data_IF_312814513382
#
_entry.id   IF_312814513382
#
_cell.length_a   1.000
_cell.length_b   1.000
_cell.length_c   1.000
_cell.angle_alpha   90.00
_cell.angle_beta   90.00
_cell.angle_gamma   90.00
#
_symmetry.space_group_name_H-M   'P 1'
#
loop_
_entity.id
_entity.type
_entity.pdbx_description
1 polymer ?
#
# COMPACT_ATOMS: atom_id res chain seq x y z
N UNK A 1 28.00 -0.48 0.20
CA UNK A 1 26.88 -0.78 -0.41
C UNK A 1 25.56 -1.19 0.58
N UNK A 2 24.56 -0.96 0.71
CA UNK A 2 23.92 -1.40 1.37
C UNK A 2 23.09 -2.92 1.10
N UNK A 3 23.27 -3.88 1.84
CA UNK A 3 22.76 -4.90 1.59
C UNK A 3 20.89 -4.86 2.73
N UNK A 4 19.90 -4.69 1.89
CA UNK A 4 18.52 -4.53 2.22
C UNK A 4 17.77 -5.92 2.79
N UNK A 5 18.97 -6.86 2.88
CA UNK A 5 18.62 -8.25 3.43
C UNK A 5 19.33 -8.44 4.86
N UNK A 6 20.26 -7.69 4.73
CA UNK A 6 20.85 -7.92 6.03
C UNK A 6 20.64 -7.47 7.34
N UNK A 7 20.19 -8.58 8.27
CA UNK A 7 19.49 -8.24 9.72
C UNK A 7 19.67 -6.74 10.13
N UNK A 8 20.79 -6.49 10.24
CA UNK A 8 21.00 -5.07 10.84
C UNK A 8 20.43 -4.19 10.25
N UNK A 9 20.74 -4.12 9.16
CA UNK A 9 19.32 -2.98 8.05
C UNK A 9 18.14 -3.25 8.66
N UNK A 10 17.85 -4.64 8.46
CA UNK A 10 16.05 -5.09 8.39
C UNK A 10 15.75 -4.24 10.18
N UNK A 11 16.31 -4.44 11.13
CA UNK A 11 16.41 -4.42 12.44
C UNK A 11 16.34 -2.61 13.05
N UNK A 12 17.62 -2.05 12.05
CA UNK A 12 17.25 -0.40 12.57
C UNK A 12 18.21 0.10 10.63
N UNK A 13 17.38 0.63 9.99
CA UNK A 13 17.55 1.08 8.75
C UNK A 13 18.07 2.25 8.81
N UNK A 14 17.96 3.32 9.66
CA UNK A 14 18.34 4.46 9.81
C UNK A 14 19.96 5.32 9.94
N UNK A 15 21.06 4.58 10.11
CA UNK A 15 21.82 4.83 10.11
C UNK A 15 22.68 4.81 8.90
N UNK A 16 22.29 2.92 7.65
CA UNK A 16 22.51 3.14 6.54
C UNK A 16 22.18 4.38 5.53
N UNK A 17 20.40 4.54 5.89
CA UNK A 17 19.65 5.40 4.70
C UNK A 17 20.30 7.18 5.73
N UNK A 18 21.21 7.23 6.60
CA UNK A 18 21.72 8.46 6.86
C UNK A 18 23.11 8.66 5.91
N UNK A 19 23.90 7.85 5.73
CA UNK A 19 24.85 7.81 4.89
C UNK A 19 24.45 7.40 3.40
N UNK A 20 23.56 7.11 2.79
CA UNK A 20 22.99 7.61 1.94
C UNK A 20 22.40 8.88 1.33
N UNK A 21 22.02 9.12 2.49
CA UNK A 21 21.53 10.96 2.55
C UNK A 21 22.60 11.77 2.36
N UNK A 22 23.41 11.16 3.28
CA UNK A 22 24.90 12.53 2.39
C UNK A 22 25.42 12.66 1.24
N UNK A 23 25.29 11.78 0.91
CA UNK A 23 26.06 11.64 -0.58
C UNK A 23 25.29 12.30 -1.14
N UNK A 24 24.37 13.35 -0.99
CA UNK A 24 24.18 14.59 -1.61
C UNK A 24 23.07 14.18 -3.04
N UNK A 25 22.86 13.19 -3.54
CA UNK A 25 22.46 12.55 -4.83
C UNK A 25 21.98 11.15 -4.50
N UNK A 26 21.30 10.71 -5.70
CA UNK A 26 20.85 9.51 -5.84
C UNK A 26 21.89 8.33 -6.03
N UNK A 27 22.19 7.36 -5.52
CA UNK A 27 23.41 6.25 -5.34
C UNK A 27 22.37 5.46 -6.37
N UNK A 28 23.69 5.14 -7.40
CA UNK A 28 23.63 3.72 -8.07
C UNK A 28 23.92 2.39 -7.37
N UNK A 29 22.95 1.60 -6.98
CA UNK A 29 22.68 0.29 -6.19
C UNK A 29 23.18 -0.78 -7.68
N UNK A 30 24.48 -1.52 -7.19
CA UNK A 30 25.01 -2.69 -8.57
C UNK A 30 24.42 -3.56 -8.43
N UNK A 31 23.58 -4.28 -6.65
CA UNK A 31 23.29 -5.55 -6.37
C UNK A 31 21.86 -5.35 -7.29
N UNK A 32 21.04 -3.84 -7.16
CA UNK A 32 19.72 -3.77 -7.60
C UNK A 32 19.59 -3.26 -9.44
N UNK A 33 20.79 -2.74 -9.33
CA UNK A 33 20.34 -2.57 -10.52
C UNK A 33 20.05 -1.51 -11.10
N UNK A 34 19.84 -0.47 -10.22
CA UNK A 34 19.10 1.08 -9.90
C UNK A 34 19.63 2.04 -8.89
N UNK A 35 19.18 3.27 -9.40
CA UNK A 35 19.24 4.33 -8.00
C UNK A 35 18.84 4.30 -7.12
N UNK A 36 19.01 4.88 -6.16
CA UNK A 36 18.41 4.49 -4.62
C UNK A 36 18.69 6.18 -4.51
N UNK A 37 17.13 6.84 -3.82
CA UNK A 37 16.50 8.33 -4.06
C UNK A 37 16.74 8.47 -2.56
N UNK A 38 17.21 8.45 -1.60
CA UNK A 38 16.98 8.94 -0.17
C UNK A 38 16.69 10.21 0.39
N UNK A 39 17.20 11.43 -0.18
CA UNK A 39 16.86 12.42 0.16
C UNK A 39 15.07 12.86 0.10
N UNK A 40 14.43 13.44 0.93
CA UNK A 40 12.89 13.80 0.30
C UNK A 40 12.66 14.63 -1.20
N UNK A 41 13.86 15.19 -1.44
CA UNK A 41 13.86 16.42 -2.68
C UNK A 41 14.06 15.73 -3.70
N UNK A 42 14.61 14.49 -3.68
CA UNK A 42 15.06 13.64 -4.81
C UNK A 42 13.61 12.58 -4.54
N UNK A 43 13.38 11.94 -4.12
CA UNK A 43 12.23 11.14 -3.97
C UNK A 43 10.98 12.23 -4.40
N UNK A 44 10.86 13.38 -4.38
CA UNK A 44 9.69 14.11 -5.15
C UNK A 44 9.80 14.54 -5.75
N UNK A 45 10.75 14.48 -6.38
CA UNK A 45 11.06 15.25 -7.86
C UNK A 45 10.93 13.77 -9.18
N UNK A 46 11.87 12.48 -8.06
CA UNK A 46 11.11 11.37 -9.06
C UNK A 46 9.80 11.13 -9.47
N UNK A 47 8.68 11.42 -8.20
CA UNK A 47 7.30 11.02 -8.27
C UNK A 47 6.37 12.35 -8.99
N UNK A 48 7.21 13.58 -9.07
CA UNK A 48 6.56 14.53 -9.83
C UNK A 48 7.28 14.60 -11.38
N UNK A 49 8.22 13.63 -11.54
CA UNK A 49 8.52 13.62 -12.95
C UNK A 49 8.03 12.70 -13.95
N UNK A 50 7.18 13.60 -14.95
CA UNK A 50 6.12 13.00 -16.32
C UNK A 50 7.19 12.10 -16.82
N UNK A 51 8.26 12.40 -17.06
CA UNK A 51 9.29 11.49 -17.62
C UNK A 51 9.79 9.89 -17.33
N UNK A 52 9.78 10.20 -16.10
CA UNK A 52 9.50 8.54 -15.08
C UNK A 52 8.14 7.80 -15.10
N UNK A 53 8.18 6.73 -15.52
CA UNK A 53 6.78 5.90 -15.01
C UNK A 53 7.04 4.46 -14.78
N UNK A 54 6.12 3.86 -14.26
CA UNK A 54 5.95 2.60 -13.66
C UNK A 54 5.76 1.24 -15.15
N UNK A 55 6.91 1.13 -15.76
CA UNK A 55 6.68 -0.08 -16.57
C UNK A 55 6.24 -1.80 -16.03
N UNK A 56 5.56 -2.45 -15.98
CA UNK A 56 5.12 -3.58 -16.15
C UNK A 56 6.26 -4.23 -16.59
N UNK A 57 7.03 -5.44 -15.81
CA UNK A 57 8.20 -6.49 -16.05
C UNK A 57 7.41 -7.26 -15.75
N UNK A 58 7.17 -9.05 -15.92
CA UNK A 58 6.38 -9.75 -15.94
C UNK A 58 7.63 -10.65 -15.15
N UNK A 59 7.55 -11.39 -13.95
CA UNK A 59 8.44 -11.73 -13.19
C UNK A 59 8.53 -13.23 -13.75
N UNK A 60 9.96 -14.03 -13.48
CA UNK A 60 10.14 -15.33 -13.74
C UNK A 60 10.50 -16.18 -12.50
N UNK A 61 10.26 -17.11 -12.52
CA UNK A 61 9.78 -18.10 -13.85
C UNK A 61 8.26 -17.73 -13.73
N UNK A 62 7.91 -18.28 -14.88
CA UNK A 62 6.44 -17.42 -15.09
C UNK A 62 5.45 -18.43 -14.22
N UNK A 63 5.87 -19.90 -14.37
CA UNK A 63 4.89 -20.97 -13.46
C UNK A 63 4.23 -20.41 -12.43
N UNK A 64 5.89 -19.83 -11.30
CA UNK A 64 5.73 -19.13 -10.30
C UNK A 64 4.70 -17.62 -9.88
N UNK A 65 5.11 -17.20 -11.02
CA UNK A 65 3.99 -15.81 -10.98
C UNK A 65 3.22 -15.53 -11.78
N UNK A 66 2.63 -16.83 -12.10
CA UNK A 66 1.38 -16.39 -13.23
C UNK A 66 0.24 -15.93 -13.03
N UNK A 67 -0.23 -15.98 -11.56
CA UNK A 67 -0.93 -14.84 -11.11
C UNK A 67 -0.82 -13.83 -11.00
N UNK A 68 -0.04 -13.57 -10.29
CA UNK A 68 0.38 -11.79 -10.27
C UNK A 68 1.30 -11.41 -11.91
N UNK A 69 1.39 -12.04 -12.62
CA UNK A 69 1.61 -11.64 -13.95
C UNK A 69 0.51 -10.86 -14.55
N UNK A 70 -0.81 -11.99 -14.36
CA UNK A 70 -1.77 -11.80 -14.86
C UNK A 70 -2.35 -10.19 -14.29
N UNK A 71 -2.79 -10.76 -12.93
CA UNK A 71 -3.07 -9.39 -12.17
C UNK A 71 -2.43 -8.06 -12.76
N UNK A 72 -1.42 -8.13 -12.84
CA UNK A 72 -0.70 -6.91 -12.50
C UNK A 72 -0.15 -6.41 -14.26
N UNK A 73 -0.65 -7.03 -14.97
CA UNK A 73 0.16 -6.67 -16.43
C UNK A 73 -1.33 -5.77 -16.76
N UNK A 74 -2.48 -5.67 -16.34
CA UNK A 74 -3.75 -4.67 -16.60
C UNK A 74 -3.87 -4.21 -15.53
N UNK A 75 -3.44 -3.98 -14.59
CA UNK A 75 -3.81 -2.97 -13.50
C UNK A 75 -3.99 -1.57 -13.56
N UNK A 76 -4.31 -0.81 -12.52
CA UNK A 76 -3.89 0.86 -12.88
C UNK A 76 -2.72 1.03 -12.31
N UNK A 77 -1.89 0.34 -10.96
CA UNK A 77 -0.94 0.64 -10.59
C UNK A 77 -0.04 0.31 -11.59
N UNK A 78 0.34 -0.54 -12.68
CA UNK A 78 1.51 -0.65 -13.30
C UNK A 78 0.98 -0.03 -15.08
N UNK A 79 0.11 0.70 -14.94
CA UNK A 79 -0.03 0.64 -16.27
C UNK A 79 0.09 2.67 -16.46
N UNK A 80 0.82 2.86 -17.21
CA UNK A 80 0.99 3.98 -18.43
C UNK A 80 0.27 4.76 -19.06
N UNK A 81 0.39 6.58 -19.25
CA UNK A 81 -1.15 6.98 -19.96
C UNK A 81 -0.97 5.76 -21.62
N UNK A 82 -1.79 6.01 -22.35
CA UNK A 82 -2.93 6.75 -22.20
C UNK A 82 -3.32 5.71 -21.43
N UNK A 83 -3.42 4.09 -20.84
CA UNK A 83 -4.07 3.22 -20.39
C UNK A 83 -4.40 3.40 -18.95
N UNK A 84 -3.45 3.83 -18.00
CA UNK A 84 -3.56 4.80 -16.58
C UNK A 84 -5.19 5.73 -16.30
N UNK A 85 -4.65 6.93 -17.54
CA UNK A 85 -5.45 7.93 -17.57
C UNK A 85 -6.70 7.37 -17.69
N UNK A 86 -7.31 6.24 -18.71
CA UNK A 86 -8.69 5.62 -18.79
C UNK A 86 -8.99 5.07 -17.60
N UNK A 87 -8.38 4.17 -17.28
CA UNK A 87 -8.67 3.34 -15.91
C UNK A 87 -8.82 3.87 -14.58
N UNK A 88 -8.00 5.14 -14.32
CA UNK A 88 -8.01 6.08 -13.26
C UNK A 88 -9.04 7.19 -13.22
N UNK A 89 -9.58 7.67 -14.92
CA UNK A 89 -10.58 8.08 -15.06
C UNK A 89 -11.98 7.51 -14.85
N UNK A 90 -12.09 5.81 -14.53
CA UNK A 90 -13.21 5.38 -14.52
C UNK A 90 -13.47 5.12 -12.82
N UNK A 91 -12.77 4.86 -12.13
CA UNK A 91 -12.46 4.54 -10.74
C UNK A 91 -13.00 5.93 -9.81
N UNK A 92 -11.58 7.02 -10.15
CA UNK A 92 -11.80 8.44 -9.88
C UNK A 92 -13.58 8.62 -9.72
N UNK A 93 -14.50 8.00 -10.22
CA UNK A 93 -16.34 8.34 -10.72
C UNK A 93 -16.58 7.58 -9.22
N UNK A 94 -16.05 6.90 -8.92
CA UNK A 94 -16.70 5.65 -7.62
C UNK A 94 -16.27 6.41 -6.34
N UNK A 95 -14.69 7.17 -6.28
CA UNK A 95 -14.14 7.74 -5.35
C UNK A 95 -13.96 9.47 -5.41
N UNK A 96 -15.29 10.44 -5.19
CA UNK A 96 -15.80 11.28 -5.02
C UNK A 96 -15.67 11.95 -3.82
N UNK A 97 -15.39 12.85 -3.85
CA UNK A 97 -15.42 13.46 -2.38
C UNK A 97 -16.84 13.10 -1.79
N UNK A 98 -18.22 13.70 -2.30
CA UNK A 98 -19.75 13.30 -1.57
C UNK A 98 -20.04 11.61 -1.01
N UNK A 99 -19.21 10.88 -2.14
CA UNK A 99 -19.46 9.91 -1.76
C UNK A 99 -18.41 9.09 -0.50
N UNK A 100 -17.23 10.11 -0.13
CA UNK A 100 -16.58 9.44 1.05
C UNK A 100 -16.82 10.20 2.00
N UNK A 101 -17.41 11.38 2.15
CA UNK A 101 -18.40 11.95 3.52
C UNK A 101 -19.57 10.83 3.29
N UNK A 102 -20.49 10.69 2.50
CA UNK A 102 -21.72 9.65 2.51
C UNK A 102 -21.02 8.43 3.65
N UNK A 103 -19.72 7.95 3.68
CA UNK A 103 -19.19 6.73 4.23
C UNK A 103 -19.56 6.90 5.70
N UNK A 104 -18.86 8.09 6.42
CA UNK A 104 -19.05 8.16 7.70
C UNK A 104 -19.99 7.54 8.32
N UNK A 105 -21.10 7.18 8.42
CA UNK A 105 -22.09 7.01 9.12
C UNK A 105 -21.70 4.79 9.19
N UNK A 106 -21.41 5.16 7.80
CA UNK A 106 -20.90 3.32 7.65
C UNK A 106 -19.34 2.76 8.62
N UNK A 107 -18.71 4.28 8.29
CA UNK A 107 -17.17 4.03 9.64
C UNK A 107 -17.69 3.96 11.01
N UNK A 108 -18.52 4.84 11.24
CA UNK A 108 -18.67 4.91 13.14
C UNK A 108 -19.34 3.40 12.78
N UNK A 109 -20.49 2.37 12.26
CA UNK A 109 -20.93 1.80 12.92
C UNK A 109 -20.39 0.32 12.94
N UNK A 110 -19.22 0.20 11.84
CA UNK A 110 -18.21 -0.71 11.75
C UNK A 110 -17.08 -0.25 12.84
N UNK A 111 -16.75 0.84 13.30
CA UNK A 111 -15.84 1.05 14.17
C UNK A 111 -16.73 0.65 15.84
N UNK A 112 -17.72 0.82 15.85
CA UNK A 112 -18.79 1.18 17.10
C UNK A 112 -18.75 -0.86 17.15
N UNK A 113 -19.20 -1.78 16.50
CA UNK A 113 -19.00 -2.84 16.48
C UNK A 113 -18.00 -3.62 16.68
N UNK A 114 -16.50 -3.24 16.38
CA UNK A 114 -15.48 -3.69 16.56
C UNK A 114 -14.78 -3.13 17.63
N UNK A 115 -14.83 -2.09 18.34
CA UNK A 115 -14.89 -1.70 19.68
C UNK A 115 -15.79 -2.08 20.93
N UNK A 116 -17.23 -2.86 20.41
CA UNK A 116 -18.07 -3.99 21.08
C UNK A 116 -17.59 -5.33 21.33
N UNK A 117 -16.63 -5.12 20.42
CA UNK A 117 -15.58 -6.84 20.41
C UNK A 117 -14.94 -6.82 21.55
N UNK A 118 -14.05 -5.73 21.44
CA UNK A 118 -12.82 -5.50 22.04
C UNK A 118 -13.78 -5.19 23.93
N UNK A 119 -14.46 -4.26 23.77
CA UNK A 119 -15.02 -4.46 25.26
C UNK A 119 -15.48 -5.79 25.72
N UNK A 120 -16.21 -6.63 25.13
CA UNK A 120 -16.52 -7.84 25.67
C UNK A 120 -15.43 -8.50 25.68
N UNK A 121 -14.59 -8.47 25.22
CA UNK A 121 -12.69 -9.69 25.50
C UNK A 121 -12.27 -8.89 26.84
N UNK A 122 -12.60 -7.98 27.10
CA UNK A 122 -11.95 -7.16 28.61
C UNK A 122 -12.91 -7.52 29.60
N UNK A 123 -14.01 -7.63 29.60
CA UNK A 123 -15.39 -7.40 30.41
C UNK A 123 -15.14 -9.25 30.21
N UNK A 124 -14.66 -9.82 29.82
CA UNK A 124 -14.23 -11.20 30.58
C UNK A 124 -13.41 -11.63 30.80
N UNK A 125 -11.97 -10.63 30.72
CA UNK A 125 -10.70 -10.84 31.54
C UNK A 125 -9.77 -11.37 30.42
N UNK A 126 -10.18 -11.35 28.55
CA UNK A 126 -9.25 -11.54 28.29
C UNK A 126 -8.34 -10.75 27.64
N UNK A 127 -7.30 -11.21 26.76
CA UNK A 127 -6.61 -9.70 25.77
C UNK A 127 -7.16 -9.80 24.63
N UNK A 128 -6.89 -8.42 24.53
CA UNK A 128 -6.88 -8.25 23.07
C UNK A 128 -5.61 -7.73 21.87
N UNK A 129 -6.03 -7.94 21.31
CA UNK A 129 -4.91 -7.35 19.79
C UNK A 129 -5.46 -6.42 19.14
N UNK A 130 -5.17 -5.18 19.64
CA UNK A 130 -5.03 -3.73 18.84
C UNK A 130 -5.23 -3.96 17.29
N UNK A 131 -3.93 -4.79 16.58
CA UNK A 131 -4.10 -4.54 15.31
C UNK A 131 -5.04 -6.00 14.85
N UNK A 132 -4.78 -6.71 15.35
CA UNK A 132 -6.17 -7.74 15.00
C UNK A 132 -7.62 -7.88 15.08
N UNK A 133 -7.78 -6.80 15.87
CA UNK A 133 -9.50 -6.65 16.98
C UNK A 133 -9.92 -5.76 16.30
N UNK A 134 -8.77 -4.28 15.70
CA UNK A 134 -9.51 -3.21 15.01
C UNK A 134 -8.34 -2.61 13.95
N UNK A 135 -7.64 -2.43 14.25
CA UNK A 135 -7.08 -1.50 13.14
C UNK A 135 -6.82 -2.46 11.39
N UNK A 136 -6.41 -3.31 11.58
CA UNK A 136 -6.73 -4.30 9.92
C UNK A 136 -8.22 -4.50 10.23
N UNK A 137 -9.38 -4.70 10.49
CA UNK A 137 -10.55 -4.84 10.12
C UNK A 137 -11.26 -3.69 9.75
N UNK A 138 -10.65 -2.79 10.22
CA UNK A 138 -11.48 -1.56 10.11
C UNK A 138 -11.26 -0.99 8.70
N UNK A 139 -10.06 -0.47 7.72
CA UNK A 139 -10.02 -0.48 6.90
C UNK A 139 -10.45 -1.32 5.94
N UNK A 140 -10.04 -2.72 5.92
CA UNK A 140 -10.59 -3.70 5.22
C UNK A 140 -12.45 -3.73 5.14
N UNK A 141 -12.67 -3.73 6.17
CA UNK A 141 -14.29 -3.74 5.72
C UNK A 141 -14.82 -2.25 5.43
N UNK A 142 -14.38 -1.13 5.33
CA UNK A 142 -14.86 -0.03 4.83
C UNK A 142 -14.37 0.24 3.40
N UNK A 143 -13.75 -0.63 2.82
CA UNK A 143 -12.95 -0.79 1.36
C UNK A 143 -14.26 -1.88 0.80
N UNK A 144 -14.54 -2.96 1.54
CA UNK A 144 -15.82 -4.48 0.92
C UNK A 144 -16.88 -3.42 1.02
N UNK A 145 -17.07 -2.29 1.94
CA UNK A 145 -18.64 -1.36 2.11
C UNK A 145 -18.56 -0.28 0.43
N UNK A 146 -17.27 0.27 0.32
CA UNK A 146 -17.18 1.02 -0.42
C UNK A 146 -17.42 0.70 -2.14
N UNK A 147 -16.88 -0.67 -2.02
CA UNK A 147 -16.99 -1.50 -3.06
C UNK A 147 -18.21 -2.57 -3.23
N UNK A 148 -19.05 -2.33 -2.38
CA UNK A 148 -20.35 -2.92 -2.15
C UNK A 148 -20.32 -4.95 -2.11
N UNK A 149 -18.80 -5.16 -1.88
CA UNK A 149 -18.96 -6.47 -1.57
C UNK A 149 -19.77 -6.84 -0.27
N UNK A 150 -20.51 -7.66 0.13
CA UNK A 150 -21.36 -8.50 0.92
C UNK A 150 -20.40 -9.56 2.58
N UNK A 151 -20.92 -8.24 3.17
CA UNK A 151 -20.57 -8.49 4.97
C UNK A 151 -20.11 -10.37 4.83
N UNK A 152 -21.05 -11.13 4.10
CA UNK A 152 -20.60 -12.62 4.42
C UNK A 152 -19.56 -13.39 3.50
N UNK A 153 -18.75 -11.84 2.63
CA UNK A 153 -17.60 -12.51 1.89
C UNK A 153 -16.43 -12.37 2.66
N UNK A 154 -16.26 -11.56 3.62
CA UNK A 154 -15.33 -10.87 4.60
C UNK A 154 -14.29 -12.23 5.35
N UNK A 155 -13.94 -13.11 4.71
CA UNK A 155 -13.25 -14.32 4.89
C UNK A 155 -11.78 -14.24 4.43
#
# INVERSE_FOLDING_TARGET
MIDFTDPAFVSNPYPALKELRAAGEPVWHEGMQMFLAARHSDANDVFRNKSLGRIFTEKSPEFEWEIFNWLHADSILDSEPPKHTRLRSLVAKAFNRQKIEGMRPAVERITDRLLDGIDQKVKAGENFDLIADYAEPLPVRIIADLLGFPESEEH
#
